data_IF_755928977596
#
_entry.id   IF_755928977596
#
_cell.length_a   1.000
_cell.length_b   1.000
_cell.length_c   1.000
_cell.angle_alpha   90.00
_cell.angle_beta   90.00
_cell.angle_gamma   90.00
#
_symmetry.space_group_name_H-M   'P 1'
#
loop_
_entity.id
_entity.type
_entity.pdbx_description
1 polymer ?
#
# COMPACT_ATOMS: atom_id res chain seq x y z
N UNK A 1 -19.13 72.97 -12.24
CA UNK A 1 -17.85 72.68 -13.34
C UNK A 1 -18.62 70.97 -13.18
N UNK A 2 -19.45 70.21 -14.12
CA UNK A 2 -18.89 69.69 -14.94
C UNK A 2 -17.74 68.28 -14.30
N UNK A 3 -18.95 67.40 -13.72
CA UNK A 3 -19.70 65.80 -14.14
C UNK A 3 -18.16 65.16 -14.43
N UNK A 4 -18.63 63.60 -14.42
CA UNK A 4 -17.83 62.20 -14.69
C UNK A 4 -16.95 61.54 -13.58
N UNK A 5 -17.20 60.93 -12.76
CA UNK A 5 -17.50 59.69 -12.62
C UNK A 5 -16.69 58.75 -13.13
N UNK A 6 -16.31 57.37 -11.99
CA UNK A 6 -17.27 56.70 -11.74
C UNK A 6 -16.88 56.05 -10.98
N UNK A 7 -17.79 55.11 -9.39
CA UNK A 7 -17.91 53.88 -8.47
C UNK A 7 -16.92 53.04 -8.42
N UNK A 8 -16.72 52.74 -7.08
CA UNK A 8 -17.26 51.94 -6.41
C UNK A 8 -16.51 50.60 -7.01
N UNK A 9 -15.40 49.54 -5.55
CA UNK A 9 -15.75 49.52 -4.39
C UNK A 9 -14.77 48.27 -3.71
N UNK A 10 -14.41 48.77 -2.54
CA UNK A 10 -13.02 48.05 -2.03
C UNK A 10 -13.91 47.64 -0.65
N UNK A 11 -14.02 46.29 -0.66
CA UNK A 11 -15.02 45.81 0.54
C UNK A 11 -14.12 45.02 1.86
N UNK A 12 -14.30 45.48 2.96
CA UNK A 12 -13.90 45.30 4.23
C UNK A 12 -13.03 43.58 4.71
N UNK A 13 -11.52 43.74 4.80
CA UNK A 13 -11.23 42.58 5.22
C UNK A 13 -10.16 42.33 5.83
N UNK A 14 -9.86 42.34 7.13
CA UNK A 14 -8.56 42.53 8.05
C UNK A 14 -7.97 41.49 8.03
N UNK A 15 -6.40 41.60 7.60
CA UNK A 15 -5.50 40.98 7.80
C UNK A 15 -5.13 40.62 9.24
N UNK A 16 -5.42 39.36 9.33
CA UNK A 16 -4.74 38.89 10.72
C UNK A 16 -3.95 37.42 10.33
N UNK A 17 -2.75 37.07 10.15
CA UNK A 17 -1.48 37.44 11.29
C UNK A 17 -1.82 36.53 12.04
N UNK A 18 -1.26 35.10 12.24
CA UNK A 18 -0.73 34.65 13.84
C UNK A 18 0.36 33.48 12.63
N UNK A 19 1.24 34.13 13.05
CA UNK A 19 2.27 32.83 13.74
C UNK A 19 2.39 32.39 15.22
N UNK A 20 2.86 31.10 15.08
CA UNK A 20 2.89 30.13 16.21
C UNK A 20 3.04 30.34 17.75
N UNK A 21 3.07 29.24 18.92
CA UNK A 21 4.15 28.44 18.67
C UNK A 21 3.88 27.03 18.62
N UNK A 22 5.02 25.80 18.68
CA UNK A 22 5.35 24.76 19.13
C UNK A 22 5.14 24.55 20.34
N UNK A 23 4.15 23.02 20.57
CA UNK A 23 4.25 21.87 21.60
C UNK A 23 3.86 21.07 21.17
N UNK A 24 5.08 20.25 20.88
CA UNK A 24 5.04 18.55 21.10
C UNK A 24 4.12 18.30 22.08
N UNK A 25 2.96 16.91 22.01
CA UNK A 25 3.68 16.11 23.42
C UNK A 25 3.20 14.63 22.87
N UNK A 26 3.90 13.64 23.07
CA UNK A 26 3.69 12.03 23.33
C UNK A 26 2.54 11.29 22.90
N UNK A 27 2.43 10.11 22.03
CA UNK A 27 3.14 8.86 22.62
C UNK A 27 1.36 7.95 23.02
N UNK A 28 0.58 8.50 21.86
CA UNK A 28 -1.10 7.74 21.96
C UNK A 28 -1.20 7.71 20.27
N UNK A 29 -0.92 6.86 19.59
CA UNK A 29 -1.13 6.04 18.53
C UNK A 29 -2.40 6.32 17.99
N UNK A 30 -3.14 7.06 17.70
CA UNK A 30 -4.43 7.46 17.02
C UNK A 30 -3.85 7.69 15.35
N UNK A 31 -5.26 6.57 14.82
CA UNK A 31 -5.56 6.56 13.31
C UNK A 31 -5.96 7.46 12.90
N UNK A 32 -5.61 7.95 11.80
CA UNK A 32 -6.61 9.25 10.95
C UNK A 32 -5.95 8.32 9.47
N UNK A 33 -6.59 8.50 8.55
CA UNK A 33 -6.08 8.44 6.94
C UNK A 33 -5.17 9.90 7.07
N UNK A 34 -4.00 9.96 6.54
CA UNK A 34 -2.96 10.82 6.62
C UNK A 34 -3.97 12.20 6.21
N UNK A 35 -4.46 12.97 7.22
CA UNK A 35 -4.60 14.19 7.16
C UNK A 35 -3.19 15.06 6.30
N UNK A 36 -3.42 15.80 5.46
CA UNK A 36 -2.88 16.78 4.74
C UNK A 36 -2.12 17.94 5.55
N UNK A 37 -1.58 17.78 6.68
CA UNK A 37 0.22 17.90 6.82
C UNK A 37 0.38 17.91 5.83
N UNK A 38 1.31 18.72 4.86
CA UNK A 38 1.33 18.55 3.32
C UNK A 38 2.42 17.54 3.36
N UNK A 39 2.10 16.63 2.11
CA UNK A 39 2.45 15.49 2.15
C UNK A 39 4.00 15.28 2.37
N UNK A 40 5.52 15.04 3.12
CA UNK A 40 6.53 14.87 2.74
C UNK A 40 6.12 14.25 1.00
N UNK A 41 6.03 14.83 -0.06
CA UNK A 41 5.64 14.84 -1.10
C UNK A 41 7.12 14.68 -1.95
N UNK A 42 7.28 13.16 -1.66
CA UNK A 42 8.35 12.90 -1.98
C UNK A 42 8.27 13.08 -4.01
N UNK A 43 9.45 14.16 -4.16
CA UNK A 43 9.88 14.68 -4.99
C UNK A 43 9.33 13.82 -6.28
N UNK A 44 9.06 14.35 -7.27
CA UNK A 44 8.65 13.72 -8.46
C UNK A 44 10.20 13.89 -9.00
N UNK A 45 10.27 12.43 -9.65
CA UNK A 45 11.83 12.65 -10.33
C UNK A 45 12.43 13.41 -11.84
N UNK A 46 13.19 13.77 -11.54
CA UNK A 46 13.39 14.96 -12.97
C UNK A 46 13.11 13.96 -14.33
N UNK A 47 12.24 14.24 -15.41
CA UNK A 47 11.81 13.60 -16.33
C UNK A 47 12.42 14.31 -17.73
N UNK A 48 13.12 15.30 -17.46
CA UNK A 48 13.39 15.92 -18.85
C UNK A 48 14.15 14.92 -19.90
N UNK A 49 14.39 15.38 -20.74
CA UNK A 49 14.96 14.21 -21.69
C UNK A 49 16.63 13.37 -21.43
N UNK A 50 17.07 14.57 -21.36
CA UNK A 50 18.69 14.24 -20.47
C UNK A 50 18.60 13.49 -19.27
N UNK A 51 17.95 14.02 -18.04
CA UNK A 51 17.75 12.99 -17.20
C UNK A 51 17.22 11.52 -17.27
N UNK A 52 16.29 11.69 -17.87
CA UNK A 52 15.62 10.67 -18.14
C UNK A 52 16.82 9.25 -19.12
N UNK A 53 17.56 9.74 -20.09
CA UNK A 53 19.09 9.21 -20.50
C UNK A 53 19.71 9.05 -19.31
N UNK A 54 20.00 9.67 -18.53
CA UNK A 54 21.23 9.17 -17.41
C UNK A 54 20.49 8.15 -16.34
N UNK A 55 18.96 8.09 -16.22
CA UNK A 55 18.54 7.12 -15.41
C UNK A 55 18.02 6.09 -16.04
N UNK A 56 17.93 6.11 -17.49
CA UNK A 56 18.44 4.66 -18.65
C UNK A 56 19.70 4.25 -18.06
N UNK A 57 20.78 4.78 -18.26
CA UNK A 57 21.74 3.89 -18.20
C UNK A 57 22.49 3.86 -17.13
N UNK A 58 22.01 3.91 -15.44
CA UNK A 58 21.78 3.35 -14.29
C UNK A 58 20.95 2.13 -14.50
N UNK A 59 19.82 1.94 -14.99
CA UNK A 59 19.12 0.92 -15.16
C UNK A 59 19.46 -0.16 -15.81
N UNK A 60 20.00 0.25 -17.40
CA UNK A 60 20.37 -0.88 -18.01
C UNK A 60 21.61 -0.26 -18.92
N UNK A 61 22.35 0.40 -18.09
CA UNK A 61 24.12 0.44 -18.65
C UNK A 61 24.16 1.26 -20.13
N UNK A 62 25.59 1.82 -19.99
CA UNK A 62 26.10 2.53 -21.04
C UNK A 62 26.24 1.83 -22.50
N UNK A 63 26.68 0.23 -22.73
CA UNK A 63 27.13 -0.53 -23.30
C UNK A 63 26.49 -1.82 -22.91
N UNK A 64 26.97 -2.69 -24.39
CA UNK A 64 26.57 -4.10 -24.09
C UNK A 64 27.73 -4.63 -23.48
N UNK A 65 28.74 -3.70 -22.53
CA UNK A 65 29.68 -4.27 -21.62
C UNK A 65 29.67 -4.30 -19.98
N UNK A 66 28.38 -2.98 -20.30
CA UNK A 66 28.13 -2.63 -19.08
C UNK A 66 26.70 -2.85 -18.60
N UNK A 67 26.23 -3.52 -17.69
CA UNK A 67 24.88 -4.22 -17.49
C UNK A 67 23.85 -3.45 -16.37
N UNK A 68 24.40 -2.25 -16.15
CA UNK A 68 23.76 -0.80 -15.11
C UNK A 68 23.66 -1.89 -13.70
N UNK A 69 22.11 -1.78 -13.65
CA UNK A 69 21.13 -2.86 -12.47
C UNK A 69 20.62 -3.82 -12.68
N UNK A 70 20.51 -4.34 -14.45
CA UNK A 70 20.49 -5.57 -15.00
C UNK A 70 19.24 -5.46 -15.55
N UNK A 71 18.33 -4.31 -16.05
CA UNK A 71 16.98 -4.33 -16.55
C UNK A 71 17.37 -3.64 -18.42
N UNK A 72 16.20 -3.72 -18.97
CA UNK A 72 16.37 -3.57 -20.07
C UNK A 72 15.58 -1.88 -20.31
N UNK A 73 15.84 -1.29 -20.67
CA UNK A 73 14.69 0.35 -20.64
C UNK A 73 14.72 0.98 -22.05
N UNK A 74 13.22 1.27 -22.12
CA UNK A 74 12.94 2.23 -23.33
C UNK A 74 12.55 3.00 -22.86
N UNK A 75 12.97 4.75 -23.47
CA UNK A 75 12.95 6.04 -22.84
C UNK A 75 11.13 6.17 -24.09
N UNK A 76 9.94 6.07 -23.31
CA UNK A 76 8.79 6.31 -23.77
C UNK A 76 7.87 7.22 -23.33
N UNK A 77 7.01 7.76 -23.84
CA UNK A 77 5.89 9.03 -23.78
C UNK A 77 6.33 9.86 -22.37
N UNK A 78 7.57 9.91 -22.70
CA UNK A 78 8.57 10.96 -21.79
C UNK A 78 8.58 9.99 -19.92
N UNK A 79 8.89 9.33 -20.12
CA UNK A 79 9.37 8.23 -19.24
C UNK A 79 10.01 6.91 -19.50
N UNK A 80 10.26 6.19 -18.14
CA UNK A 80 10.77 5.17 -18.44
C UNK A 80 10.08 3.54 -18.59
N UNK A 81 10.06 3.22 -19.61
CA UNK A 81 9.76 1.49 -19.74
C UNK A 81 10.91 0.18 -19.23
N UNK A 82 10.12 -0.30 -18.20
CA UNK A 82 11.65 -1.07 -17.92
C UNK A 82 10.85 -2.64 -17.52
N UNK A 83 11.60 -3.42 -18.71
CA UNK A 83 11.65 -4.48 -18.63
C UNK A 83 12.97 -5.56 -18.38
N UNK A 84 12.64 -6.91 -17.89
CA UNK A 84 13.53 -7.85 -17.65
C UNK A 84 14.03 -8.38 -18.85
N UNK A 85 15.94 -8.07 -18.32
CA UNK A 85 16.69 -8.37 -19.26
C UNK A 85 17.28 -9.70 -18.68
N UNK A 86 17.23 -10.78 -19.37
CA UNK A 86 17.99 -11.86 -19.46
C UNK A 86 19.51 -11.72 -19.46
N UNK A 87 20.08 -11.89 -17.83
CA UNK A 87 21.28 -11.95 -18.05
C UNK A 87 22.44 -12.70 -18.05
N UNK A 88 22.67 -12.94 -19.58
CA UNK A 88 23.91 -13.86 -19.78
C UNK A 88 25.03 -13.66 -18.95
N UNK A 89 25.04 -13.35 -17.42
CA UNK A 89 26.36 -13.55 -16.49
C UNK A 89 26.44 -12.15 -15.99
N UNK A 90 27.12 -11.78 -15.25
CA UNK A 90 27.79 -10.24 -14.69
C UNK A 90 26.80 -9.77 -13.73
N UNK A 91 26.00 -11.19 -12.69
CA UNK A 91 25.30 -11.07 -11.84
C UNK A 91 26.05 -10.33 -10.81
N UNK A 92 27.11 -10.48 -10.38
CA UNK A 92 28.28 -10.05 -9.10
C UNK A 92 27.69 -8.34 -9.49
N UNK A 93 28.09 -8.10 -10.42
CA UNK A 93 28.06 -6.55 -10.86
C UNK A 93 26.78 -5.72 -10.89
N UNK A 94 25.84 -6.27 -11.30
CA UNK A 94 24.39 -6.17 -11.26
C UNK A 94 23.81 -5.68 -9.89
N UNK A 95 24.46 -7.23 -8.91
CA UNK A 95 24.33 -6.76 -7.78
C UNK A 95 24.48 -5.83 -7.23
N UNK A 96 25.75 -5.30 -7.49
CA UNK A 96 26.98 -4.36 -6.53
C UNK A 96 26.30 -2.79 -6.89
N UNK A 97 25.70 -2.89 -8.30
CA UNK A 97 25.16 -1.59 -9.04
C UNK A 97 23.80 -1.44 -8.35
N UNK A 98 22.95 -2.46 -8.57
CA UNK A 98 21.87 -2.29 -7.56
C UNK A 98 21.78 -1.71 -6.32
N UNK A 99 22.61 -1.86 -5.37
CA UNK A 99 23.09 -1.45 -3.95
C UNK A 99 23.69 -0.19 -3.94
N UNK A 100 24.35 0.03 -4.97
CA UNK A 100 25.43 1.48 -4.92
C UNK A 100 24.35 2.39 -5.67
N UNK A 101 23.07 1.82 -6.36
CA UNK A 101 22.05 3.38 -6.85
C UNK A 101 21.14 3.49 -5.64
N UNK A 102 21.30 2.07 -4.92
CA UNK A 102 20.25 2.56 -3.89
C UNK A 102 18.75 2.13 -4.16
N UNK A 103 18.74 0.75 -5.08
CA UNK A 103 17.65 -0.04 -5.83
C UNK A 103 17.72 -0.91 -4.43
N UNK A 104 18.44 -2.26 -4.49
CA UNK A 104 18.14 -3.06 -3.56
C UNK A 104 18.76 -2.80 -2.25
N UNK A 105 17.75 -3.16 -1.49
CA UNK A 105 17.38 -2.98 0.35
C UNK A 105 16.53 -4.43 0.52
N UNK A 106 17.23 -4.48 1.94
CA UNK A 106 16.63 -5.28 2.89
C UNK A 106 16.31 -4.74 3.95
N UNK A 107 14.98 -5.88 4.55
CA UNK A 107 14.41 -5.77 5.75
C UNK A 107 14.11 -7.01 6.46
N UNK A 108 13.80 -6.55 7.27
CA UNK A 108 12.51 -8.06 8.53
C UNK A 108 11.75 -7.39 9.52
N UNK A 109 10.40 -8.06 9.42
CA UNK A 109 9.79 -7.39 10.80
C UNK A 109 9.98 -8.70 11.76
N UNK A 110 9.75 -8.16 12.39
CA UNK A 110 9.04 -9.00 13.97
C UNK A 110 7.93 -8.51 14.71
N UNK A 111 6.69 -9.72 14.96
CA UNK A 111 5.32 -9.61 15.59
C UNK A 111 4.61 -8.90 14.52
N UNK A 112 4.88 -9.15 12.46
CA UNK A 112 3.81 -8.30 11.83
C UNK A 112 2.68 -9.87 11.97
N UNK A 113 1.29 -9.00 11.03
CA UNK A 113 0.25 -9.64 11.38
C UNK A 113 0.09 -10.43 10.37
N UNK A 114 0.67 -10.27 9.49
CA UNK A 114 1.42 -11.01 8.20
C UNK A 114 2.68 -11.65 8.85
N UNK A 115 2.57 -13.01 8.64
CA UNK A 115 3.73 -14.20 8.67
C UNK A 115 4.63 -13.44 7.15
N UNK A 116 4.20 -13.05 6.29
CA UNK A 116 5.02 -12.98 5.00
C UNK A 116 5.98 -11.88 5.41
N UNK A 117 5.83 -11.10 6.14
CA UNK A 117 6.19 -9.73 6.75
C UNK A 117 7.51 -10.60 7.82
N UNK A 118 7.07 -11.24 7.98
CA UNK A 118 7.97 -11.83 9.63
C UNK A 118 9.74 -12.57 8.91
N UNK A 119 9.08 -13.05 7.21
CA UNK A 119 10.48 -13.16 6.71
C UNK A 119 11.61 -12.40 6.25
N UNK A 120 12.45 -12.52 5.50
CA UNK A 120 12.87 -11.81 5.18
C UNK A 120 12.52 -11.04 3.78
N UNK A 121 12.40 -9.81 3.73
CA UNK A 121 12.02 -8.90 2.58
C UNK A 121 13.21 -8.41 1.55
N UNK A 122 13.20 -8.70 1.02
CA UNK A 122 14.12 -8.12 -0.49
C UNK A 122 13.18 -6.45 -0.88
N UNK A 123 13.95 -5.35 -0.99
CA UNK A 123 12.92 -4.33 -1.70
C UNK A 123 13.79 -4.06 -2.53
N UNK A 124 12.84 -3.44 -4.14
CA UNK A 124 13.15 -2.82 -4.89
C UNK A 124 12.99 -1.29 -4.75
N UNK A 125 13.68 -0.38 -4.28
CA UNK A 125 13.27 0.81 -4.45
C UNK A 125 13.68 1.90 -5.49
N UNK A 126 12.57 2.03 -6.22
CA UNK A 126 12.75 2.89 -7.77
C UNK A 126 12.46 4.22 -7.52
N UNK A 127 12.00 4.90 -6.29
CA UNK A 127 11.56 5.94 -6.13
C UNK A 127 12.57 7.49 -6.43
N UNK A 128 13.33 7.42 -7.25
CA UNK A 128 14.43 7.88 -7.80
C UNK A 128 14.41 8.16 -9.49
N UNK A 129 13.02 7.27 -10.19
CA UNK A 129 13.27 7.03 -11.12
C UNK A 129 11.78 7.35 -11.70
N UNK A 130 11.79 8.00 -12.88
CA UNK A 130 10.68 8.05 -13.80
C UNK A 130 10.27 7.31 -14.53
N UNK A 131 9.51 6.21 -13.66
CA UNK A 131 9.37 4.50 -14.36
C UNK A 131 8.25 5.13 -14.68
N UNK A 132 7.67 4.83 -15.92
CA UNK A 132 5.85 4.83 -16.40
C UNK A 132 5.42 3.65 -16.48
N UNK A 133 5.91 2.31 -16.85
CA UNK A 133 5.67 1.00 -17.23
C UNK A 133 6.97 -0.06 -16.42
N UNK A 134 5.95 -0.92 -16.32
CA UNK A 134 6.77 -1.96 -15.84
C UNK A 134 6.35 -3.41 -16.59
N UNK A 135 6.87 -3.72 -18.13
CA UNK A 135 6.07 -4.63 -18.98
C UNK A 135 6.23 -5.75 -18.41
N UNK A 136 5.89 -7.14 -19.05
CA UNK A 136 5.71 -8.48 -19.12
C UNK A 136 7.25 -8.86 -18.63
N UNK A 137 7.16 -9.60 -17.23
CA UNK A 137 8.24 -10.18 -16.84
C UNK A 137 9.43 -9.24 -16.13
N UNK A 138 9.03 -7.96 -15.69
CA UNK A 138 10.05 -6.93 -15.67
C UNK A 138 11.03 -7.37 -14.30
N UNK A 139 10.95 -8.29 -13.70
CA UNK A 139 11.53 -9.06 -12.56
C UNK A 139 12.17 -10.16 -12.72
N UNK A 140 11.55 -10.83 -13.36
CA UNK A 140 11.57 -12.40 -13.40
C UNK A 140 13.20 -13.09 -13.62
N UNK A 141 13.65 -12.08 -14.47
CA UNK A 141 15.27 -12.36 -15.31
C UNK A 141 16.34 -11.79 -14.18
N UNK A 142 15.91 -11.10 -12.68
CA UNK A 142 16.44 -10.58 -11.88
C UNK A 142 17.26 -11.62 -10.58
N UNK A 143 16.55 -12.92 -10.98
CA UNK A 143 17.02 -13.74 -10.07
C UNK A 143 18.10 -14.24 -9.43
N UNK A 144 19.28 -14.09 -10.66
CA UNK A 144 20.71 -14.32 -9.90
C UNK A 144 20.95 -13.12 -9.24
N UNK A 145 20.85 -12.05 -10.17
CA UNK A 145 21.69 -10.61 -9.37
C UNK A 145 20.74 -10.84 -8.13
N UNK A 146 19.39 -11.19 -7.66
CA UNK A 146 18.99 -11.08 -6.51
C UNK A 146 19.89 -12.02 -5.64
N UNK A 147 19.47 -13.63 -5.67
CA UNK A 147 19.40 -14.83 -5.57
C UNK A 147 20.85 -15.25 -5.13
N UNK A 148 21.64 -14.55 -5.87
CA UNK A 148 23.06 -15.69 -6.02
C UNK A 148 22.46 -16.87 -7.04
N UNK A 149 23.80 -17.89 -7.06
CA UNK A 149 23.79 -19.08 -7.62
C UNK A 149 24.30 -19.16 -8.93
N UNK A 150 24.25 -18.01 -9.77
CA UNK A 150 24.82 -18.15 -10.91
C UNK A 150 26.85 -18.25 -11.06
N UNK A 151 27.33 -18.82 -11.83
CA UNK A 151 28.58 -19.41 -11.91
C UNK A 151 29.65 -18.40 -11.29
N UNK A 152 29.36 -17.04 -11.68
CA UNK A 152 29.92 -15.98 -11.17
C UNK A 152 30.03 -15.71 -9.87
N UNK A 153 28.65 -15.68 -9.59
CA UNK A 153 28.17 -15.25 -8.46
C UNK A 153 27.65 -15.96 -7.57
N UNK A 154 27.82 -17.52 -6.85
CA UNK A 154 27.48 -17.99 -6.50
C UNK A 154 26.87 -18.09 -4.87
N UNK A 155 27.15 -17.43 -4.13
CA UNK A 155 26.73 -16.80 -2.67
C UNK A 155 27.58 -15.32 -2.31
N UNK A 156 26.61 -14.81 -1.41
CA UNK A 156 26.86 -13.83 -0.99
C UNK A 156 25.82 -13.79 0.36
N UNK A 157 26.58 -12.17 1.11
CA UNK A 157 26.43 -11.99 2.57
C UNK A 157 25.53 -10.30 2.42
N UNK A 158 24.97 -10.48 3.57
CA UNK A 158 24.42 -9.12 3.91
C UNK A 158 24.04 -8.91 4.83
N UNK A 159 24.75 -7.85 5.41
CA UNK A 159 24.97 -7.70 6.84
C UNK A 159 24.33 -5.93 7.34
N UNK A 160 24.22 -5.85 8.01
CA UNK A 160 23.35 -4.88 9.18
C UNK A 160 21.79 -4.73 8.45
N UNK A 161 21.32 -5.85 8.06
CA UNK A 161 19.72 -5.84 7.61
C UNK A 161 19.02 -5.32 9.14
N UNK A 162 18.06 -4.28 8.69
CA UNK A 162 17.47 -3.81 9.88
C UNK A 162 16.52 -5.07 10.10
N UNK A 163 15.99 -4.77 11.67
CA UNK A 163 14.89 -5.71 12.12
C UNK A 163 14.03 -4.55 13.17
N UNK A 164 12.88 -4.69 12.41
CA UNK A 164 11.67 -3.70 13.06
C UNK A 164 10.54 -4.47 13.86
N UNK A 165 9.94 -3.87 15.16
CA UNK A 165 8.96 -4.26 15.18
C UNK A 165 7.94 -3.92 14.94
N UNK A 166 7.31 -5.13 14.46
CA UNK A 166 5.78 -4.49 13.99
C UNK A 166 4.48 -3.68 14.56
N UNK A 167 4.57 -4.14 15.94
CA UNK A 167 3.63 -3.57 17.19
C UNK A 167 4.18 -2.13 17.17
N UNK A 168 5.43 -1.46 17.34
CA UNK A 168 6.08 -0.35 17.90
C UNK A 168 6.36 0.52 16.92
N UNK A 169 6.92 -0.04 15.49
CA UNK A 169 7.85 0.55 14.49
C UNK A 169 9.32 0.74 14.87
N UNK A 170 9.85 0.69 15.43
CA UNK A 170 10.75 0.64 16.12
C UNK A 170 11.81 -0.55 15.57
N UNK A 171 13.46 0.12 15.13
CA UNK A 171 14.46 -0.83 14.90
C UNK A 171 14.71 -1.32 16.15
N UNK A 172 14.50 -2.57 16.09
CA UNK A 172 14.64 -3.68 17.65
C UNK A 172 15.85 -4.13 17.64
N UNK A 173 16.57 -4.66 16.38
CA UNK A 173 17.80 -4.94 16.13
C UNK A 173 18.59 -5.27 14.77
N UNK A 174 19.62 -5.26 14.41
CA UNK A 174 20.39 -5.89 13.00
C UNK A 174 20.34 -7.27 13.08
N UNK A 175 20.42 -7.46 11.86
CA UNK A 175 20.80 -9.13 11.45
C UNK A 175 21.66 -8.92 10.26
N UNK A 176 21.60 -10.44 9.63
CA UNK A 176 22.61 -10.62 8.10
C UNK A 176 21.76 -11.68 7.55
N UNK A 177 21.78 -12.05 6.39
CA UNK A 177 21.15 -13.04 5.49
C UNK A 177 22.38 -13.27 4.52
N UNK A 178 22.62 -14.87 4.76
CA UNK A 178 23.46 -14.97 3.39
C UNK A 178 22.73 -16.30 2.70
N UNK A 179 23.21 -15.67 1.12
CA UNK A 179 22.16 -16.33 0.27
C UNK A 179 23.18 -17.25 -0.16
N UNK A 180 22.81 -18.45 -0.51
CA UNK A 180 24.04 -20.11 -1.03
C UNK A 180 23.33 -19.99 -2.36
N UNK A 181 24.01 -20.53 -3.05
CA UNK A 181 23.63 -21.17 -4.33
C UNK A 181 22.63 -20.57 -5.28
N UNK A 182 21.67 -19.94 -4.79
CA UNK A 182 20.37 -19.24 -5.66
C UNK A 182 19.24 -20.10 -4.86
N UNK A 183 19.66 -21.10 -3.93
CA UNK A 183 18.33 -21.95 -3.67
C UNK A 183 18.32 -21.55 -2.54
N UNK A 184 19.00 -21.05 -0.90
CA UNK A 184 19.11 -20.69 0.33
C UNK A 184 18.77 -19.51 0.75
N UNK A 185 18.40 -18.82 1.23
CA UNK A 185 18.87 -17.71 2.13
C UNK A 185 19.04 -18.77 3.76
N UNK A 186 19.82 -18.06 4.28
CA UNK A 186 19.98 -18.02 5.84
C UNK A 186 19.97 -16.83 6.63
N UNK A 187 19.06 -16.42 7.55
CA UNK A 187 18.86 -15.31 8.22
C UNK A 187 18.29 -15.49 10.00
N UNK A 188 18.65 -14.78 10.48
CA UNK A 188 18.93 -15.00 12.14
C UNK A 188 18.82 -16.73 12.61
N UNK A 189 19.96 -17.87 11.71
CA UNK A 189 20.23 -18.49 12.03
C UNK A 189 19.12 -19.79 11.27
N UNK A 190 17.74 -19.51 10.87
CA UNK A 190 17.06 -20.02 10.01
C UNK A 190 17.32 -20.36 8.48
N UNK A 191 16.96 -21.11 8.46
CA UNK A 191 17.46 -21.43 6.86
C UNK A 191 16.20 -21.57 6.01
N UNK A 192 15.74 -20.56 4.89
CA UNK A 192 14.81 -20.72 4.33
C UNK A 192 15.30 -21.30 2.40
N UNK A 193 14.67 -22.37 2.55
CA UNK A 193 14.91 -23.52 1.27
C UNK A 193 14.05 -23.43 0.04
N UNK A 194 12.58 -23.20 0.26
CA UNK A 194 11.38 -22.65 -0.88
C UNK A 194 10.31 -22.07 0.33
N UNK A 195 10.17 -21.55 -0.70
CA UNK A 195 9.24 -19.93 -0.41
C UNK A 195 9.76 -19.09 0.52
N UNK A 196 9.12 -18.45 1.22
CA UNK A 196 9.49 -17.67 2.63
C UNK A 196 9.95 -16.59 2.06
N UNK A 197 10.06 -15.68 0.95
CA UNK A 197 10.51 -14.28 1.00
C UNK A 197 9.47 -13.71 0.66
N UNK A 198 9.24 -11.92 0.90
CA UNK A 198 9.04 -11.31 0.43
C UNK A 198 9.58 -10.39 -0.80
N UNK A 199 8.79 -10.12 -1.35
CA UNK A 199 9.10 -8.75 -2.35
C UNK A 199 9.09 -7.22 -2.34
N UNK A 200 9.63 -6.03 -2.03
CA UNK A 200 8.72 -5.04 -1.87
C UNK A 200 9.07 -4.42 -3.05
N UNK A 201 8.08 -3.55 -4.10
CA UNK A 201 8.38 -2.46 -5.06
C UNK A 201 8.14 -1.21 -4.41
N UNK A 202 8.90 -0.65 -4.11
CA UNK A 202 8.80 0.96 -4.02
C UNK A 202 8.62 2.10 -5.33
N UNK A 203 7.58 2.54 -5.43
CA UNK A 203 7.31 3.13 -6.81
C UNK A 203 7.61 4.50 -6.99
N UNK A 204 7.46 5.68 -7.37
CA UNK A 204 8.30 6.64 -7.78
C UNK A 204 6.69 7.13 -7.84
N UNK A 205 7.13 9.13 -7.29
CA UNK A 205 6.16 9.84 -7.58
C UNK A 205 6.14 10.37 -9.01
N UNK A 206 5.10 10.22 -9.79
CA UNK A 206 4.65 10.47 -10.90
C UNK A 206 4.21 11.92 -11.24
N UNK A 207 3.80 12.69 -10.27
CA UNK A 207 2.71 13.57 -10.36
C UNK A 207 1.04 13.19 -10.48
N UNK A 208 0.30 14.23 -10.84
CA UNK A 208 -0.97 14.31 -11.42
C UNK A 208 -0.87 13.81 -12.91
N UNK A 209 -0.03 14.20 -13.38
CA UNK A 209 0.04 13.91 -15.31
C UNK A 209 0.17 12.55 -15.89
N UNK A 210 1.29 11.68 -14.73
CA UNK A 210 0.96 10.29 -15.27
C UNK A 210 0.74 8.84 -15.01
N UNK A 211 0.36 7.82 -15.17
CA UNK A 211 -0.30 7.09 -14.72
C UNK A 211 0.73 5.74 -15.16
N UNK A 212 1.47 5.18 -14.07
CA UNK A 212 1.95 3.95 -13.84
C UNK A 212 2.02 2.93 -14.27
N UNK A 213 2.16 1.98 -15.25
CA UNK A 213 1.35 0.68 -15.19
C UNK A 213 2.60 -0.60 -15.14
N UNK A 214 1.44 -1.35 -14.72
CA UNK A 214 1.87 -2.76 -14.34
C UNK A 214 1.41 -3.48 -15.65
N UNK A 215 1.95 -3.99 -16.28
CA UNK A 215 1.44 -5.19 -17.31
C UNK A 215 0.67 -5.99 -17.19
N UNK A 216 0.08 -6.69 -18.06
CA UNK A 216 0.38 -8.11 -17.91
C UNK A 216 1.07 -9.08 -17.57
N UNK A 217 1.31 -9.75 -16.79
CA UNK A 217 2.94 -11.02 -16.15
C UNK A 217 4.08 -9.84 -15.73
N UNK A 218 3.53 -8.43 -15.53
CA UNK A 218 4.84 -7.67 -15.09
C UNK A 218 5.81 -7.94 -13.69
N UNK A 219 4.72 -9.29 -12.76
CA UNK A 219 4.69 -9.76 -11.89
C UNK A 219 4.86 -11.17 -11.57
N UNK A 220 5.63 -11.76 -13.04
CA UNK A 220 6.05 -13.12 -12.54
C UNK A 220 7.33 -13.48 -12.46
N UNK A 221 7.22 -14.38 -11.44
CA UNK A 221 8.67 -14.66 -11.18
C UNK A 221 8.69 -16.72 -11.21
N UNK A 222 8.69 -16.95 -12.61
CA UNK A 222 8.57 -18.10 -12.46
C UNK A 222 10.18 -18.67 -12.47
N UNK A 223 10.93 -18.04 -12.77
CA UNK A 223 12.68 -17.60 -12.82
C UNK A 223 13.40 -18.06 -11.51
N UNK A 224 12.67 -17.36 -10.58
CA UNK A 224 12.84 -17.22 -9.79
C UNK A 224 12.45 -18.64 -8.72
N UNK A 225 11.59 -18.91 -8.88
CA UNK A 225 11.29 -20.33 -8.70
C UNK A 225 11.90 -21.66 -9.39
N UNK A 226 11.60 -21.69 -10.46
CA UNK A 226 12.41 -23.26 -10.85
C UNK A 226 13.66 -23.06 -11.35
N UNK A 227 14.83 -21.90 -10.76
CA UNK A 227 15.80 -21.69 -10.83
C UNK A 227 16.62 -21.54 -9.27
N UNK A 228 15.81 -20.94 -8.63
CA UNK A 228 16.51 -20.55 -7.44
C UNK A 228 15.16 -21.11 -6.40
N UNK A 229 14.08 -21.69 -6.81
CA UNK A 229 13.44 -22.39 -5.39
C UNK A 229 12.77 -21.09 -4.51
N UNK A 230 13.06 -19.97 -4.56
CA UNK A 230 12.78 -19.07 -3.87
C UNK A 230 12.01 -17.66 -4.47
N UNK A 231 10.62 -18.33 -4.88
CA UNK A 231 10.03 -17.49 -5.74
C UNK A 231 9.53 -16.37 -4.35
N UNK A 232 8.92 -15.42 -4.53
CA UNK A 232 7.97 -13.95 -3.33
C UNK A 232 6.94 -14.69 -3.30
N UNK A 233 6.33 -15.34 -2.05
CA UNK A 233 5.28 -15.75 -1.65
C UNK A 233 4.23 -14.62 -1.78
N UNK A 234 4.58 -13.25 -1.49
CA UNK A 234 4.26 -11.92 -1.19
C UNK A 234 4.93 -11.04 -1.46
N UNK A 235 3.84 -10.44 -2.86
CA UNK A 235 4.96 -9.00 -3.33
C UNK A 235 3.98 -7.93 -2.68
N UNK A 236 4.75 -7.07 -1.76
CA UNK A 236 4.22 -5.78 -1.38
C UNK A 236 4.00 -3.95 -2.85
N UNK A 237 3.33 -3.81 -3.32
CA UNK A 237 3.40 -2.72 -3.64
C UNK A 237 3.35 -1.59 -3.00
N UNK A 238 4.73 -0.58 -2.85
CA UNK A 238 4.33 0.53 -2.09
C UNK A 238 4.10 1.82 -2.74
N UNK A 239 3.08 1.96 -3.07
CA UNK A 239 2.13 3.75 -3.14
C UNK A 239 2.33 4.18 -2.58
N UNK A 240 2.96 4.78 -1.49
CA UNK A 240 3.18 5.74 -0.53
C UNK A 240 3.62 6.79 -1.26
N UNK A 241 4.48 6.84 -1.91
CA UNK A 241 5.32 7.85 -2.98
C UNK A 241 4.18 8.29 -4.13
N UNK A 242 3.71 7.94 -4.75
CA UNK A 242 2.41 7.99 -5.92
C UNK A 242 1.65 8.48 -5.41
N UNK A 243 1.43 10.21 -5.84
CA UNK A 243 0.28 10.90 -6.45
C UNK A 243 -1.05 10.31 -7.26
N UNK A 244 -2.08 9.45 -6.75
CA UNK A 244 -3.32 8.83 -6.82
C UNK A 244 -4.34 9.34 -6.35
N UNK A 245 -5.13 9.64 -7.76
CA UNK A 245 -6.59 11.10 -7.80
C UNK A 245 -7.70 9.56 -8.11
N UNK A 246 -8.59 9.88 -7.21
CA UNK A 246 -9.97 9.11 -7.83
C UNK A 246 -10.78 9.74 -8.84
N UNK A 247 -10.99 9.18 -10.23
CA UNK A 247 -11.82 9.66 -11.30
C UNK A 247 -13.47 9.87 -10.31
N UNK A 248 -14.04 10.94 -10.40
CA UNK A 248 -15.44 10.89 -9.60
C UNK A 248 -16.60 11.79 -10.33
N UNK A 249 -17.41 11.18 -10.58
CA UNK A 249 -18.85 12.05 -10.94
C UNK A 249 -19.52 13.01 -10.36
N UNK A 250 -20.37 13.79 -11.33
CA UNK A 250 -20.46 15.39 -10.54
C UNK A 250 -21.55 15.04 -8.67
N UNK A 251 -21.96 13.66 -8.59
CA UNK A 251 -22.57 13.55 -7.30
C UNK A 251 -21.30 13.39 -5.97
N UNK A 252 -19.86 12.91 -6.53
CA UNK A 252 -18.76 12.79 -5.67
C UNK A 252 -18.77 10.17 -5.73
N UNK A 253 -19.20 9.90 -6.43
CA UNK A 253 -18.88 8.64 -7.24
C UNK A 253 -17.50 8.35 -7.45
N UNK A 254 -17.16 7.01 -7.45
CA UNK A 254 -16.07 6.96 -8.49
C UNK A 254 -16.96 6.80 -9.94
N UNK A 255 -16.05 7.08 -10.61
CA UNK A 255 -16.64 6.98 -12.58
C UNK A 255 -16.08 5.25 -12.65
N UNK A 256 -17.38 4.98 -12.72
CA UNK A 256 -16.96 3.32 -12.98
C UNK A 256 -17.32 3.58 -14.62
N UNK A 257 -17.29 4.29 -15.62
CA UNK A 257 -18.09 4.53 -16.86
C UNK A 257 -16.76 4.48 -17.96
N UNK A 258 -15.54 4.22 -17.22
CA UNK A 258 -14.37 4.26 -18.02
C UNK A 258 -13.48 3.28 -17.52
N UNK A 259 -12.22 2.64 -18.32
CA UNK A 259 -11.75 1.22 -18.30
C UNK A 259 -10.89 1.68 -16.41
N UNK A 260 -10.31 2.60 -16.15
CA UNK A 260 -9.61 3.24 -14.77
C UNK A 260 -10.45 4.17 -14.19
N UNK A 261 -10.40 3.47 -13.16
CA UNK A 261 -11.44 4.48 -11.90
C UNK A 261 -10.73 5.75 -11.05
N UNK A 262 -9.58 5.05 -11.33
CA UNK A 262 -8.53 6.28 -10.97
C UNK A 262 -7.06 6.46 -11.61
N UNK A 263 -6.09 7.87 -10.99
CA UNK A 263 -5.26 8.21 -11.99
C UNK A 263 -3.47 8.10 -11.20
N UNK A 264 -2.64 7.99 -11.55
CA UNK A 264 -1.30 7.69 -11.14
C UNK A 264 -1.35 6.16 -10.97
N UNK A 265 -1.91 5.07 -10.88
CA UNK A 265 -0.90 3.60 -10.81
C UNK A 265 -2.89 3.08 -11.79
N UNK A 266 -1.48 1.75 -11.99
CA UNK A 266 -2.97 0.76 -12.86
C UNK A 266 -2.37 -0.43 -12.50
N UNK A 267 -2.87 -1.11 -12.01
CA UNK A 267 -2.19 -2.66 -11.94
C UNK A 267 -3.16 -3.41 -13.20
N UNK A 268 -2.44 -4.27 -14.11
CA UNK A 268 -3.39 -5.24 -14.50
C UNK A 268 -3.72 -6.83 -13.59
N UNK A 269 -4.86 -6.64 -13.60
CA UNK A 269 -5.41 -7.94 -12.84
C UNK A 269 -4.62 -9.80 -12.98
N UNK A 270 -3.97 -9.44 -14.63
CA UNK A 270 -3.25 -10.60 -15.06
C UNK A 270 -1.73 -10.07 -14.29
N UNK A 271 -1.26 -9.49 -13.84
CA UNK A 271 0.24 -8.88 -13.19
C UNK A 271 0.77 -10.19 -12.95
N UNK A 272 0.08 -10.88 -11.94
CA UNK A 272 1.08 -12.38 -11.19
C UNK A 272 0.86 -13.62 -11.94
N UNK A 273 0.15 -13.50 -13.24
CA UNK A 273 -0.27 -14.31 -13.67
C UNK A 273 0.98 -14.92 -14.42
N UNK A 274 0.83 -16.29 -14.80
CA UNK A 274 2.21 -17.14 -15.42
C UNK A 274 1.24 -17.70 -16.80
N UNK A 275 2.13 -18.20 -17.94
CA UNK A 275 1.69 -18.45 -18.90
C UNK A 275 1.96 -20.15 -18.67
N UNK A 276 2.21 -20.96 -17.75
CA UNK A 276 2.28 -22.50 -17.00
C UNK A 276 1.06 -22.30 -16.03
N UNK A 277 0.92 -23.64 -15.45
CA UNK A 277 0.58 -23.78 -13.95
C UNK A 277 2.08 -23.75 -13.18
N UNK A 278 2.21 -23.07 -12.21
CA UNK A 278 2.74 -23.47 -11.51
C UNK A 278 2.51 -22.44 -10.32
N UNK A 279 3.58 -22.28 -8.91
CA UNK A 279 2.91 -21.49 -7.60
C UNK A 279 3.34 -19.90 -8.03
N UNK A 280 1.88 -19.71 -7.93
CA UNK A 280 1.66 -18.01 -7.92
C UNK A 280 1.75 -17.05 -6.68
N UNK A 281 2.08 -15.77 -6.99
CA UNK A 281 2.38 -15.40 -5.48
C UNK A 281 1.38 -15.39 -4.72
N UNK A 282 1.00 -16.08 -3.88
CA UNK A 282 -0.30 -15.76 -3.03
C UNK A 282 -0.80 -14.65 -2.08
N UNK A 283 0.19 -13.76 -1.82
CA UNK A 283 -0.03 -12.65 -1.07
C UNK A 283 0.14 -11.12 -2.07
N UNK A 284 -0.81 -10.38 -2.05
CA UNK A 284 -0.73 -8.82 -2.76
C UNK A 284 -0.56 -8.36 -1.55
N UNK A 285 0.25 -7.18 -1.16
CA UNK A 285 0.56 -5.96 -0.22
C UNK A 285 0.07 -4.71 -0.87
N UNK A 286 -1.11 -4.16 -0.61
CA UNK A 286 -0.81 -2.20 -0.63
C UNK A 286 -0.29 -1.68 0.26
N UNK A 287 0.91 -0.55 0.25
CA UNK A 287 1.13 -0.01 1.21
C UNK A 287 1.19 0.98 0.81
N UNK A 288 0.28 1.92 1.57
CA UNK A 288 -0.61 3.45 1.09
C UNK A 288 -0.40 4.35 2.06
N UNK A 289 -0.09 5.91 1.90
CA UNK A 289 0.02 6.61 3.46
C UNK A 289 -1.12 7.38 3.33
N UNK A 290 -1.41 7.94 1.96
CA UNK A 290 -2.95 8.79 2.04
C UNK A 290 -4.24 8.43 1.60
N UNK A 291 -5.22 9.11 1.94
CA UNK A 291 -6.41 8.38 2.24
C UNK A 291 -6.75 8.21 0.48
N UNK A 292 -6.36 9.14 -0.41
CA UNK A 292 -6.95 8.35 -1.79
C UNK A 292 -6.10 6.97 -2.46
N UNK A 293 -4.30 6.88 -1.78
CA UNK A 293 -3.87 5.58 -1.82
C UNK A 293 -4.65 4.22 -1.03
N UNK A 294 -4.99 4.56 -0.34
CA UNK A 294 -6.26 3.31 0.58
C UNK A 294 -7.17 3.19 -0.11
N UNK A 295 -7.94 4.07 -0.84
CA UNK A 295 -9.53 4.04 -1.50
C UNK A 295 -8.63 3.19 -2.61
N UNK A 296 -7.80 3.72 -3.67
CA UNK A 296 -7.06 2.80 -4.18
C UNK A 296 -7.12 1.17 -4.16
N UNK A 297 -6.27 1.26 -3.16
CA UNK A 297 -5.90 0.05 -2.66
C UNK A 297 -7.24 -0.84 -2.56
N UNK A 298 -8.34 -0.07 -1.70
CA UNK A 298 -9.18 -1.58 -1.71
C UNK A 298 -9.93 -1.40 -2.88
N UNK A 299 -10.35 -0.75 -3.76
CA UNK A 299 -10.70 -0.47 -4.82
C UNK A 299 -10.08 -1.88 -5.74
N UNK A 300 -8.79 -1.60 -5.70
CA UNK A 300 -8.09 -2.87 -6.94
C UNK A 300 -8.28 -4.31 -6.19
N UNK A 301 -7.96 -4.04 -4.97
CA UNK A 301 -8.05 -5.76 -3.94
C UNK A 301 -9.19 -6.23 -4.44
N UNK A 302 -10.76 -5.52 -4.11
CA UNK A 302 -11.28 -5.95 -4.73
C UNK A 302 -11.60 -6.17 -6.34
N UNK A 303 -11.54 -5.82 -7.15
CA UNK A 303 -10.98 -6.18 -8.84
C UNK A 303 -10.21 -7.56 -8.71
N UNK A 304 -9.05 -7.27 -8.15
CA UNK A 304 -7.96 -7.98 -7.74
C UNK A 304 -8.57 -9.53 -7.37
N UNK A 305 -9.03 -9.59 -6.49
CA UNK A 305 -8.97 -10.67 -6.04
C UNK A 305 -10.52 -12.03 -6.43
N UNK A 306 -11.25 -10.64 -7.05
CA UNK A 306 -12.49 -11.17 -7.99
C UNK A 306 -11.73 -12.12 -9.29
N UNK A 307 -10.74 -11.10 -9.98
CA UNK A 307 -9.66 -12.06 -11.06
C UNK A 307 -8.84 -13.35 -10.73
N UNK A 308 -8.62 -13.34 -9.15
CA UNK A 308 -7.35 -14.00 -9.15
C UNK A 308 -8.19 -14.20 -6.85
N UNK A 309 -8.95 -15.84 -7.64
CA UNK A 309 -9.46 -15.94 -6.54
C UNK A 309 -8.74 -16.75 -5.33
N UNK A 310 -7.55 -17.25 -5.61
CA UNK A 310 -6.40 -18.49 -4.68
C UNK A 310 -5.53 -17.05 -3.91
N UNK A 311 -5.87 -15.56 -4.41
CA UNK A 311 -4.93 -14.60 -3.81
C UNK A 311 -6.03 -13.51 -2.74
N UNK A 312 -4.45 -13.64 -1.82
CA UNK A 312 -5.32 -12.80 -0.48
C UNK A 312 -4.71 -11.22 -1.28
N UNK A 313 -4.99 -10.37 -0.65
CA UNK A 313 -4.71 -9.00 -0.93
C UNK A 313 -5.09 -8.08 0.89
N UNK A 314 -3.84 -7.83 0.82
CA UNK A 314 -4.03 -6.85 2.04
C UNK A 314 -3.00 -5.53 2.14
N UNK A 315 -4.15 -4.81 3.04
CA UNK A 315 -4.03 -3.21 3.01
C UNK A 315 -3.25 -2.57 3.90
N UNK A 316 -2.24 -1.76 4.29
CA UNK A 316 -1.45 -1.63 5.15
C UNK A 316 -1.24 0.19 4.91
N UNK A 317 -0.53 0.66 5.70
CA UNK A 317 -0.57 2.12 6.27
C UNK A 317 0.43 1.91 6.52
N UNK A 318 1.71 2.92 5.50
CA UNK A 318 2.87 3.40 6.03
C UNK A 318 2.57 4.34 6.89
N UNK A 319 3.47 4.74 8.30
CA UNK A 319 3.35 5.34 8.98
C UNK A 319 4.84 6.02 9.19
N UNK A 320 4.04 7.47 9.53
CA UNK A 320 5.31 8.44 9.28
C UNK A 320 6.37 8.09 10.36
N UNK A 321 7.89 8.23 9.96
CA UNK A 321 8.93 7.70 11.00
C UNK A 321 8.97 8.84 12.06
N UNK A 322 8.81 8.68 13.51
CA UNK A 322 9.54 9.73 14.45
C UNK A 322 10.56 9.66 14.81
N UNK A 323 11.74 9.48 13.90
CA UNK A 323 13.00 9.13 13.92
C UNK A 323 13.80 9.43 12.76
N UNK A 324 13.93 10.70 12.28
CA UNK A 324 14.67 11.43 11.08
C UNK A 324 15.97 10.76 10.81
N UNK A 325 16.95 10.22 11.80
CA UNK A 325 18.02 10.26 11.93
C UNK A 325 18.85 9.00 10.92
N UNK A 326 17.82 7.85 11.33
CA UNK A 326 17.95 5.86 10.09
C UNK A 326 17.55 7.25 8.63
N UNK A 327 18.57 6.80 7.28
CA UNK A 327 18.43 6.85 6.31
C UNK A 327 16.97 5.84 5.48
N UNK A 328 17.02 4.73 6.58
CA UNK A 328 16.71 3.45 6.01
C UNK A 328 15.28 3.35 6.57
N UNK A 329 15.26 4.72 7.69
CA UNK A 329 14.13 5.17 8.09
C UNK A 329 12.34 5.22 7.13
N UNK A 330 12.72 5.17 6.11
CA UNK A 330 11.78 5.89 4.51
C UNK A 330 11.17 4.20 4.39
N UNK A 331 11.66 2.68 4.65
CA UNK A 331 11.19 2.23 4.73
C UNK A 331 9.93 1.82 5.80
N UNK A 332 10.17 2.32 6.67
CA UNK A 332 9.74 2.15 7.77
C UNK A 332 7.88 1.76 8.21
N UNK A 333 7.61 0.77 9.11
CA UNK A 333 6.16 0.42 9.36
C UNK A 333 5.06 0.58 8.82
N UNK A 334 4.26 -0.75 8.34
CA UNK A 334 3.16 -0.81 7.55
C UNK A 334 2.32 -1.29 8.53
N UNK A 335 1.46 -0.94 8.89
CA UNK A 335 -0.10 -1.11 9.78
C UNK A 335 -1.47 -1.61 8.94
N UNK A 336 -1.34 -3.45 9.00
CA UNK A 336 -2.19 -3.66 8.48
C UNK A 336 -3.64 -2.85 8.55
N UNK A 337 -4.29 -2.80 8.07
CA UNK A 337 -5.87 -2.28 7.78
C UNK A 337 -6.60 -3.14 7.44
N UNK A 338 -6.56 -3.27 6.49
CA UNK A 338 -7.78 -4.27 5.96
C UNK A 338 -7.12 -5.79 4.91
N UNK A 339 -7.99 -6.66 4.91
CA UNK A 339 -7.25 -7.75 4.49
C UNK A 339 -8.57 -8.07 3.21
N UNK A 340 -8.75 -8.64 1.68
CA UNK A 340 -9.46 -8.74 0.99
C UNK A 340 -8.81 -10.03 0.34
N UNK A 341 -10.20 -10.91 0.20
CA UNK A 341 -10.20 -11.99 -0.77
C UNK A 341 -11.45 -12.63 -1.27
N UNK A 342 -11.21 -14.05 -2.21
CA UNK A 342 -12.53 -14.50 -2.89
C UNK A 342 -12.81 -15.76 -1.34
N UNK A 343 -13.87 -16.05 -0.88
CA UNK A 343 -14.26 -16.92 -0.62
C UNK A 343 -16.36 -17.36 -0.74
N UNK A 344 -16.06 -18.21 -2.03
CA UNK A 344 -16.90 -19.05 -2.69
C UNK A 344 -17.47 -17.51 -3.79
N UNK A 345 -18.54 -17.32 -3.74
CA UNK A 345 -19.46 -16.16 -4.64
C UNK A 345 -18.82 -15.11 -4.32
N UNK A 346 -18.52 -14.76 -2.91
CA UNK A 346 -18.08 -13.44 -2.31
C UNK A 346 -17.30 -12.65 -2.14
N UNK A 347 -16.71 -11.83 -2.04
CA UNK A 347 -15.66 -11.13 -1.78
C UNK A 347 -15.84 -10.59 -0.54
N UNK A 348 -14.62 -11.20 0.58
CA UNK A 348 -14.36 -10.85 2.10
C UNK A 348 -13.92 -9.01 2.31
N UNK A 349 -13.93 -8.62 3.34
CA UNK A 349 -13.22 -7.49 3.65
C UNK A 349 -13.06 -7.92 4.69
N UNK A 350 -12.01 -8.07 5.43
CA UNK A 350 -11.71 -7.76 6.92
C UNK A 350 -11.13 -6.31 7.50
N UNK A 351 -11.80 -5.55 8.47
CA UNK A 351 -11.36 -4.40 8.83
C UNK A 351 -10.23 -4.73 9.91
N UNK A 352 -9.45 -4.55 10.08
CA UNK A 352 -8.39 -4.77 11.22
C UNK A 352 -8.30 -3.68 12.53
N UNK A 353 -8.95 -3.90 13.17
CA UNK A 353 -8.90 -2.80 14.77
C UNK A 353 -7.14 -2.25 14.67
N UNK A 354 -6.74 -0.93 14.64
CA UNK A 354 -6.11 -0.66 14.55
C UNK A 354 -4.53 -0.56 15.62
N UNK A 355 -5.19 -0.29 17.05
CA UNK A 355 -5.21 -0.54 18.04
C UNK A 355 -4.91 -1.62 18.65
N UNK A 356 -4.50 -2.55 19.33
CA UNK A 356 -4.00 -3.48 20.65
C UNK A 356 -5.65 -3.10 21.45
N UNK A 357 -6.33 -4.15 21.05
CA UNK A 357 -7.82 -4.33 22.05
C UNK A 357 -7.84 -4.27 23.20
N UNK A 358 -8.31 -3.23 24.17
CA UNK A 358 -8.52 -2.93 25.08
C UNK A 358 -10.20 -3.83 25.25
N UNK A 359 -10.69 -3.14 26.98
CA UNK A 359 -12.22 -3.44 27.06
C UNK A 359 -13.08 -2.61 26.15
N UNK A 360 -12.75 -1.80 25.09
CA UNK A 360 -13.41 -1.15 23.94
C UNK A 360 -12.63 -0.52 23.26
N UNK A 361 -13.61 -0.86 21.90
CA UNK A 361 -12.65 -0.51 20.24
C UNK A 361 -12.34 1.11 20.60
N UNK A 362 -11.53 1.76 19.85
CA UNK A 362 -11.43 3.22 19.84
C UNK A 362 -12.30 3.65 18.83
N UNK A 363 -12.71 5.21 19.16
CA UNK A 363 -13.42 5.78 18.36
C UNK A 363 -12.86 5.86 16.73
N UNK A 364 -11.23 5.94 16.58
CA UNK A 364 -11.30 5.32 15.03
C UNK A 364 -11.34 4.25 14.11
N UNK A 365 -11.05 3.37 15.38
CA UNK A 365 -11.31 1.92 14.68
C UNK A 365 -12.82 2.00 14.31
N UNK A 366 -13.99 2.30 15.08
CA UNK A 366 -15.24 2.55 14.81
C UNK A 366 -15.43 3.78 13.62
N UNK A 367 -14.91 4.22 13.65
CA UNK A 367 -14.56 5.15 12.38
C UNK A 367 -14.34 4.58 10.66
N UNK A 368 -13.26 3.72 11.19
CA UNK A 368 -12.72 2.92 9.87
C UNK A 368 -14.07 1.64 9.70
N UNK A 369 -14.11 1.39 10.21
CA UNK A 369 -15.80 0.36 10.19
C UNK A 369 -16.77 0.97 9.44
N UNK A 370 -17.06 2.26 9.74
CA UNK A 370 -17.97 3.27 8.89
C UNK A 370 -17.83 3.65 7.77
N UNK A 371 -16.68 3.97 7.27
CA UNK A 371 -15.91 4.14 6.34
C UNK A 371 -15.33 2.70 5.05
N UNK A 372 -15.49 1.75 5.84
CA UNK A 372 -16.03 0.76 4.53
C UNK A 372 -17.34 0.89 3.98
N UNK A 373 -18.41 0.53 4.92
CA UNK A 373 -19.97 1.06 4.46
C UNK A 373 -20.45 2.72 3.67
N UNK A 374 -19.48 3.50 4.05
CA UNK A 374 -19.88 4.92 3.17
C UNK A 374 -18.90 4.60 1.93
N UNK A 375 -18.08 3.90 1.94
CA UNK A 375 -17.02 3.80 0.78
C UNK A 375 -17.76 2.93 -0.43
N UNK A 376 -18.35 1.79 -0.11
CA UNK A 376 -19.12 0.79 -0.65
C UNK A 376 -20.52 1.08 -1.36
N UNK A 377 -21.01 1.72 -0.16
CA UNK A 377 -22.30 2.68 -0.90
C UNK A 377 -22.54 3.48 -1.22
N UNK A 378 -21.78 4.78 -1.17
CA UNK A 378 -21.55 6.36 -1.36
C UNK A 378 -20.18 6.43 -2.13
N UNK A 379 -19.44 5.91 -2.37
CA UNK A 379 -17.85 5.70 -3.30
C UNK A 379 -18.35 5.21 -4.36
N UNK A 380 -18.42 3.85 -4.18
CA UNK A 380 -18.12 2.67 -5.33
C UNK A 380 -19.87 2.86 -5.87
N UNK A 381 -20.59 3.32 -5.30
CA UNK A 381 -22.23 3.22 -5.44
C UNK A 381 -23.21 2.24 -6.01
N UNK A 382 -22.54 1.33 -4.56
CA UNK A 382 -23.88 0.18 -4.46
C UNK A 382 -24.87 0.17 -3.53
N UNK A 383 -25.89 -0.32 -3.76
CA UNK A 383 -26.73 -0.27 -3.29
C UNK A 383 -26.45 -1.65 -2.05
N UNK A 384 -27.19 -0.89 -0.36
CA UNK A 384 -27.50 -1.74 1.05
C UNK A 384 -27.32 -3.33 0.08
N UNK A 385 -28.42 -3.94 -0.25
CA UNK A 385 -29.00 -4.82 -1.22
C UNK A 385 -27.74 -5.42 -1.60
N UNK A 386 -27.06 -5.20 -2.59
CA UNK A 386 -26.15 -5.57 -3.26
C UNK A 386 -24.54 -5.81 -2.28
N UNK A 387 -24.13 -4.85 -1.58
CA UNK A 387 -23.26 -5.04 -0.55
C UNK A 387 -23.35 -5.88 0.50
N UNK A 388 -24.61 -6.38 0.92
CA UNK A 388 -25.23 -7.39 2.01
C UNK A 388 -25.13 -8.56 1.00
N UNK A 389 -25.45 -8.40 -0.40
CA UNK A 389 -25.47 -10.19 -1.20
C UNK A 389 -24.05 -10.50 -1.32
N UNK A 390 -23.23 -9.65 -2.07
CA UNK A 390 -21.97 -9.60 -2.80
C UNK A 390 -20.80 -9.56 -2.17
N UNK A 391 -21.19 -9.14 -1.10
CA UNK A 391 -19.56 -8.80 0.22
C UNK A 391 -20.11 -9.57 1.48
N UNK A 392 -19.34 -9.98 1.80
CA UNK A 392 -19.08 -9.98 3.75
C UNK A 392 -17.94 -9.13 4.40
N UNK A 393 -18.75 -8.23 5.40
CA UNK A 393 -17.56 -7.94 6.16
C UNK A 393 -17.68 -7.98 7.59
N UNK A 394 -16.24 -8.10 7.50
CA UNK A 394 -15.80 -8.68 9.08
C UNK A 394 -14.88 -7.64 9.85
N UNK A 395 -15.31 -7.58 11.44
CA UNK A 395 -14.52 -7.08 12.14
C UNK A 395 -13.13 -7.86 12.84
N UNK A 396 -11.98 -7.29 13.24
CA UNK A 396 -11.30 -8.50 13.32
C UNK A 396 -10.44 -7.64 14.62
N UNK A 397 -10.45 -7.83 15.66
CA UNK A 397 -9.57 -7.51 16.44
C UNK A 397 -8.28 -7.55 17.15
N UNK A 398 -7.34 -6.86 17.05
CA UNK A 398 -5.90 -7.25 17.50
C UNK A 398 -5.85 -7.44 19.27
N UNK A 399 -4.87 -8.23 19.64
CA UNK A 399 -4.93 -8.84 21.02
C UNK A 399 -3.39 -8.40 21.41
N UNK A 400 -3.64 -8.52 23.18
CA UNK A 400 -2.91 -7.61 24.04
C UNK A 400 -1.23 -7.90 23.27
N UNK A 401 -0.69 -9.03 22.51
CA UNK A 401 0.47 -8.83 22.07
C UNK A 401 0.54 -8.74 20.19
N UNK A 402 -0.34 -7.95 20.29
CA UNK A 402 -0.38 -7.34 18.70
C UNK A 402 -0.56 -8.51 17.54
N UNK A 403 -1.33 -9.78 18.00
CA UNK A 403 -1.43 -10.98 16.94
C UNK A 403 -3.16 -10.63 16.44
N UNK A 404 -3.52 -10.97 15.71
CA UNK A 404 -4.86 -11.15 15.54
C UNK A 404 -5.73 -12.15 16.21
N UNK A 405 -6.93 -11.59 17.04
CA UNK A 405 -8.03 -12.68 17.47
C UNK A 405 -8.59 -13.33 16.74
N UNK A 406 -8.77 -14.54 17.12
CA UNK A 406 -9.20 -15.84 16.51
C UNK A 406 -10.87 -15.24 16.06
N UNK A 407 -11.30 -15.13 16.58
CA UNK A 407 -13.04 -14.31 16.61
C UNK A 407 -12.67 -12.99 15.50
N UNK A 408 -13.01 -13.78 14.68
CA UNK A 408 -13.88 -12.48 13.08
C UNK A 408 -15.39 -12.52 13.54
N UNK A 409 -15.72 -11.13 13.45
CA UNK A 409 -17.21 -10.72 13.78
C UNK A 409 -17.92 -9.79 12.47
N UNK A 410 -18.80 -10.71 12.24
CA UNK A 410 -19.73 -10.34 11.00
C UNK A 410 -20.25 -9.00 11.15
N UNK A 411 -19.67 -7.61 9.99
CA UNK A 411 -20.68 -6.36 10.22
C UNK A 411 -21.50 -6.59 9.56
N UNK A 412 -22.91 -6.00 9.96
CA UNK A 412 -24.12 -5.67 9.22
C UNK A 412 -24.42 -4.43 9.17
N UNK A 413 -25.13 -3.88 7.80
CA UNK A 413 -25.61 -2.84 7.56
C UNK A 413 -27.01 -3.00 7.04
N UNK A 414 -27.62 -2.03 7.97
CA UNK A 414 -29.31 -1.92 7.99
C UNK A 414 -29.55 -1.44 6.37
N UNK A 415 -30.55 -1.91 5.82
CA UNK A 415 -31.25 -1.36 4.83
C UNK A 415 -32.01 -0.61 4.67
N UNK A 416 -32.72 0.22 6.11
CA UNK A 416 -33.57 1.21 6.28
C UNK A 416 -32.79 2.98 6.73
N UNK A 417 -32.65 3.17 5.25
CA UNK A 417 -32.16 4.39 6.33
C UNK A 417 -32.81 5.41 7.55
N UNK A 418 -32.27 6.43 7.68
CA UNK A 418 -32.72 6.51 8.99
C UNK A 418 -32.27 8.12 8.55
N UNK A 419 -32.57 9.63 9.42
CA UNK A 419 -32.44 10.58 9.34
C UNK A 419 -31.50 11.52 10.60
N UNK A 420 -30.56 11.65 10.42
CA UNK A 420 -30.34 12.54 11.64
C UNK A 420 -29.47 13.91 10.43
N UNK A 421 -30.13 15.47 11.70
CA UNK A 421 -29.65 15.99 11.11
C UNK A 421 -29.80 16.62 9.57
N UNK A 422 -30.81 16.09 9.08
CA UNK A 422 -30.94 16.04 8.01
C UNK A 422 -30.46 15.54 6.94
N UNK A 423 -29.48 14.60 7.48
CA UNK A 423 -28.54 13.49 6.16
C UNK A 423 -29.25 12.11 6.50
N UNK A 424 -29.34 11.60 5.43
CA UNK A 424 -29.87 10.29 4.98
C UNK A 424 -28.25 9.63 5.54
N UNK A 425 -28.33 8.28 6.82
CA UNK A 425 -27.63 7.57 7.29
C UNK A 425 -27.95 6.11 7.35
N UNK A 426 -27.36 5.31 7.37
CA UNK A 426 -26.96 3.43 7.34
C UNK A 426 -26.53 3.29 8.71
N UNK A 427 -27.22 2.65 9.45
CA UNK A 427 -27.15 1.82 10.82
C UNK A 427 -25.85 0.82 10.36
N UNK A 428 -24.88 0.85 10.72
CA UNK A 428 -23.54 -0.13 11.17
C UNK A 428 -23.74 -1.22 12.66
N UNK A 429 -23.60 -2.40 12.23
CA UNK A 429 -23.49 -3.34 13.90
C UNK A 429 -22.42 -4.34 13.61
N UNK A 430 -21.71 -4.59 14.62
CA UNK A 430 -20.76 -5.82 14.62
C UNK A 430 -21.15 -6.60 15.83
N UNK A 431 -20.81 -7.95 14.94
CA UNK A 431 -21.52 -9.19 15.98
C UNK A 431 -20.61 -10.16 16.84
N UNK A 432 -19.69 -8.96 17.85
CA UNK A 432 -18.82 -9.47 18.41
C UNK A 432 -19.62 -9.24 19.53
N UNK A 433 -19.58 -10.16 20.54
CA UNK A 433 -20.10 -10.21 22.15
C UNK A 433 -19.30 -9.18 22.72
N UNK A 434 -19.87 -8.49 23.61
CA UNK A 434 -19.46 -7.74 24.94
C UNK A 434 -19.07 -8.84 25.74
N UNK A 435 -18.32 -8.47 26.27
CA UNK A 435 -17.86 -9.13 27.67
C UNK A 435 -19.02 -9.49 28.50
N UNK A 436 -20.84 -8.59 28.95
CA UNK A 436 -21.51 -9.24 29.31
C UNK A 436 -22.58 -9.87 28.84
N UNK A 437 -22.56 -10.19 27.62
CA UNK A 437 -23.17 -11.40 26.56
C UNK A 437 -24.72 -10.84 25.76
N UNK A 438 -24.23 -9.95 25.60
CA UNK A 438 -25.62 -9.19 23.71
C UNK A 438 -24.18 -9.11 23.01
N UNK A 439 -25.09 -10.12 22.30
CA UNK A 439 -24.29 -10.24 20.94
C UNK A 439 -24.94 -9.06 20.22
N UNK A 440 -23.85 -8.51 19.20
CA UNK A 440 -24.09 -7.25 18.13
C UNK A 440 -23.99 -5.79 18.64
N UNK A 441 -22.70 -5.47 19.15
CA UNK A 441 -22.51 -4.01 19.52
C UNK A 441 -22.85 -3.47 18.58
N UNK A 442 -23.82 -2.19 18.39
CA UNK A 442 -23.95 -1.37 17.58
C UNK A 442 -22.47 -0.41 17.22
N UNK A 443 -22.32 -0.22 16.43
CA UNK A 443 -20.75 0.59 15.70
C UNK A 443 -21.23 2.15 15.75
N UNK A 444 -22.12 2.54 14.89
CA UNK A 444 -21.98 3.58 14.49
C UNK A 444 -23.38 4.15 12.95
N UNK A 445 -24.03 5.06 12.88
CA UNK A 445 -24.44 5.54 11.75
C UNK A 445 -22.98 5.69 10.82
N UNK A 446 -23.38 5.80 9.34
CA UNK A 446 -22.54 6.55 8.03
C UNK A 446 -23.22 7.64 7.11
N UNK A 447 -23.38 8.02 6.73
CA UNK A 447 -23.48 9.25 5.84
C UNK A 447 -22.89 9.42 4.62
N UNK A 448 -23.44 10.05 3.37
CA UNK A 448 -22.71 11.11 2.62
C UNK A 448 -21.55 12.03 3.24
N UNK A 449 -20.46 12.08 2.09
CA UNK A 449 -19.72 13.29 2.17
C UNK A 449 -18.85 13.37 3.67
N UNK A 450 -18.35 11.65 3.80
CA UNK A 450 -17.65 10.94 5.16
C UNK A 450 -18.92 11.60 6.24
N UNK A 451 -19.43 11.19 6.55
CA UNK A 451 -20.12 11.81 7.81
C UNK A 451 -20.74 10.70 8.60
N UNK A 452 -20.05 10.85 10.13
CA UNK A 452 -20.39 9.57 10.87
C UNK A 452 -20.53 10.21 12.17
N UNK A 453 -22.02 9.22 12.89
CA UNK A 453 -22.88 9.28 13.89
C UNK A 453 -22.47 7.99 14.95
N UNK A 454 -22.07 8.70 16.36
CA UNK A 454 -22.41 7.39 17.59
C UNK A 454 -24.29 7.19 17.76
N UNK A 455 -24.56 6.47 18.54
CA UNK A 455 -25.86 5.86 18.47
C UNK A 455 -26.37 6.91 19.52
N UNK A 456 -26.19 7.65 20.10
CA UNK A 456 -27.02 8.79 20.87
C UNK A 456 -26.59 10.24 19.37
N UNK A 457 -26.52 10.08 18.22
CA UNK A 457 -26.61 10.50 17.18
C UNK A 457 -25.61 12.13 17.27
N UNK A 458 -24.49 11.72 18.16
CA UNK A 458 -23.81 12.98 18.26
C UNK A 458 -22.62 12.59 16.71
N UNK A 459 -21.97 13.75 16.22
CA UNK A 459 -21.10 13.19 15.25
C UNK A 459 -19.93 12.71 15.92
N UNK A 460 -19.20 11.47 15.31
CA UNK A 460 -17.59 11.41 15.76
C UNK A 460 -17.01 12.61 15.48
N UNK A 461 -16.22 13.17 17.06
CA UNK A 461 -15.08 14.27 17.39
C UNK A 461 -13.65 14.64 15.89
N UNK A 462 -13.45 13.43 16.03
CA UNK A 462 -12.42 12.90 15.27
C UNK A 462 -12.95 12.87 13.32
N UNK A 463 -14.01 12.68 13.02
CA UNK A 463 -14.12 12.64 11.98
C UNK A 463 -13.57 13.41 10.61
N UNK A 464 -13.47 14.50 11.22
CA UNK A 464 -12.86 15.45 10.15
C UNK A 464 -10.94 15.45 10.33
N UNK A 465 -10.77 15.12 11.56
CA UNK A 465 -8.96 14.73 11.91
C UNK A 465 -8.32 13.61 11.34
N UNK A 466 -9.27 12.81 11.01
CA UNK A 466 -8.99 11.21 10.44
C UNK A 466 -8.66 11.43 8.89
N UNK A 467 -9.07 12.86 8.57
CA UNK A 467 -8.99 12.91 6.86
C UNK A 467 -8.19 14.15 6.54
N UNK A 468 -7.74 15.36 7.15
CA UNK A 468 -7.44 16.54 6.89
C UNK A 468 -6.38 16.92 6.73
#
# INVERSE_FOLDING_TARGET
MLLVALLLSAVVAPLALLASPSTGISGEGALSFASAEEPDVTPVPDHDQTSLEEQSKILAGESSTDRGCGFDVEITDGGLSVSGAFPDGGNDKINENLRTNGILHYAKYENSLCEYLNNLIIILDFSNFFITEFTAQAFDFMYYAILGGAYEFPSYTVENIPVYDSATGKKSRETAATFTDGTTITVDGQTITDGGISLRIVLPNLGEDKTLVFDDYSLNFYNWGSMGSLAPECVSIDISNLTITPKLTEDGKLDTSAADTFSGLKISTKATQIWFPADTCSHIHFIGSTGNQLEYALDTSVEFTKANTDTETEIFIRQPSTYETDPESKFIFTRMYSRVYQAGSKTNIDIIDSAIFKTQPTEADLVALLETGHWLHFRLGESIETINSDYILYHQRRSGDNSLFNEKALLTIDAAPIEISGLTVYKMSCAHSDDEGEKGSFVGYFGAGRTYFKDDQTPFDDADKIFK
#
